data_IF_912845712737
#
_entry.id   IF_912845712737
#
_cell.length_a   1.000
_cell.length_b   1.000
_cell.length_c   1.000
_cell.angle_alpha   90.00
_cell.angle_beta   90.00
_cell.angle_gamma   90.00
#
_symmetry.space_group_name_H-M   'P 1'
#
loop_
_entity.id
_entity.type
_entity.pdbx_description
1 polymer ?
#
# COMPACT_ATOMS: atom_id res chain seq x y z
N UNK A 1 -6.86 23.53 -10.87
CA UNK A 1 -8.22 22.40 -11.30
C UNK A 1 -9.09 23.07 -10.55
N UNK A 2 -10.75 22.95 -10.83
CA UNK A 2 -11.51 23.26 -10.05
C UNK A 2 -12.37 22.87 -8.58
N UNK A 3 -12.45 23.50 -8.08
CA UNK A 3 -13.32 22.97 -6.70
C UNK A 3 -14.36 21.94 -7.22
N UNK A 4 -15.06 21.68 -8.43
CA UNK A 4 -15.65 20.91 -9.18
C UNK A 4 -14.60 19.50 -8.84
N UNK A 5 -13.49 19.64 -9.72
CA UNK A 5 -12.55 18.05 -9.55
C UNK A 5 -12.60 17.72 -8.37
N UNK A 6 -12.46 18.31 -7.46
CA UNK A 6 -12.14 18.12 -5.66
C UNK A 6 -13.26 16.89 -5.53
N UNK A 7 -14.47 17.38 -5.58
CA UNK A 7 -15.67 17.36 -5.29
C UNK A 7 -15.92 15.48 -5.69
N UNK A 8 -15.79 16.13 -7.03
CA UNK A 8 -15.81 14.43 -7.64
C UNK A 8 -15.31 13.33 -7.30
N UNK A 9 -13.76 14.06 -7.32
CA UNK A 9 -12.47 12.52 -6.24
C UNK A 9 -13.41 12.06 -5.21
N UNK A 10 -13.32 13.37 -4.31
CA UNK A 10 -14.17 12.77 -2.72
C UNK A 10 -15.42 11.96 -2.55
N UNK A 11 -15.76 12.40 -3.93
CA UNK A 11 -17.25 11.47 -3.92
C UNK A 11 -16.89 9.95 -4.60
N UNK A 12 -15.85 9.75 -5.42
CA UNK A 12 -15.76 8.60 -5.79
C UNK A 12 -14.88 7.65 -4.92
N UNK A 13 -14.15 8.40 -4.05
CA UNK A 13 -13.05 7.45 -2.84
C UNK A 13 -14.87 7.04 -1.77
N UNK A 14 -15.80 8.03 -1.63
CA UNK A 14 -17.06 7.88 -0.23
C UNK A 14 -17.54 6.62 -1.51
N UNK A 15 -17.36 6.88 -2.87
CA UNK A 15 -18.60 5.73 -3.15
C UNK A 15 -17.41 4.27 -3.55
N UNK A 16 -16.24 4.28 -3.60
CA UNK A 16 -15.07 3.32 -3.19
C UNK A 16 -15.62 2.53 -1.92
N UNK A 17 -15.85 3.19 -0.84
CA UNK A 17 -15.93 3.01 0.61
C UNK A 17 -17.43 2.46 0.84
N UNK A 18 -18.68 2.64 -0.05
CA UNK A 18 -19.56 2.80 0.45
C UNK A 18 -20.05 1.11 -0.40
N UNK A 19 -19.35 0.96 -1.76
CA UNK A 19 -19.22 -0.55 -2.49
C UNK A 19 -18.49 -1.57 -1.34
N UNK A 20 -17.96 -1.22 -0.40
CA UNK A 20 -17.34 -2.02 0.37
C UNK A 20 -18.67 -2.92 1.81
N UNK A 21 -20.14 -2.11 1.48
CA UNK A 21 -20.98 -3.23 2.58
C UNK A 21 -21.35 -4.04 2.01
N UNK A 22 -21.21 -5.15 2.44
CA UNK A 22 -21.35 -6.85 2.32
C UNK A 22 -21.38 -7.16 3.80
N UNK A 23 -22.73 -7.28 4.28
CA UNK A 23 -23.24 -7.43 5.54
C UNK A 23 -22.62 -8.99 6.03
N UNK A 24 -21.58 -9.33 5.94
CA UNK A 24 -21.12 -10.73 6.44
C UNK A 24 -20.15 -10.09 7.35
N UNK A 25 -20.19 -9.78 8.57
CA UNK A 25 -19.09 -9.74 9.40
C UNK A 25 -19.39 -10.70 10.61
N UNK A 26 -18.22 -11.47 10.94
CA UNK A 26 -18.05 -12.15 12.47
C UNK A 26 -17.62 -10.85 13.46
N UNK A 27 -18.02 -11.69 15.26
CA UNK A 27 -18.32 -11.05 16.25
C UNK A 27 -17.15 -9.60 16.41
N UNK A 28 -16.50 -9.11 15.78
CA UNK A 28 -15.42 -7.99 15.47
C UNK A 28 -16.23 -6.56 15.30
N UNK A 29 -17.51 -6.33 15.31
CA UNK A 29 -18.40 -4.91 15.12
C UNK A 29 -17.97 -4.10 15.95
N UNK A 30 -16.83 -3.42 15.38
CA UNK A 30 -16.45 -1.97 15.59
C UNK A 30 -16.50 -1.15 14.34
N UNK A 31 -17.84 -0.38 14.40
CA UNK A 31 -18.07 0.53 12.94
C UNK A 31 -17.17 1.51 13.59
N UNK A 32 -15.70 1.96 12.33
CA UNK A 32 -14.82 2.59 12.39
C UNK A 32 -15.10 3.89 11.66
N UNK A 33 -16.49 3.91 10.72
CA UNK A 33 -17.09 5.16 9.48
C UNK A 33 -17.23 6.61 10.40
N UNK A 34 -17.74 6.51 11.22
CA UNK A 34 -18.11 7.51 11.91
C UNK A 34 -17.10 8.23 12.73
N UNK A 35 -15.54 7.67 13.15
CA UNK A 35 -14.47 8.25 13.30
C UNK A 35 -14.19 9.78 12.92
N UNK A 36 -13.99 10.29 13.91
CA UNK A 36 -12.61 11.43 12.89
C UNK A 36 -11.43 11.38 12.91
N UNK A 37 -10.86 11.76 11.76
CA UNK A 37 -9.59 10.99 11.55
C UNK A 37 -8.29 12.31 11.28
N UNK A 38 -7.64 12.21 11.93
CA UNK A 38 -6.59 13.79 11.47
C UNK A 38 -4.97 13.32 11.59
N UNK A 39 -4.22 13.70 11.30
CA UNK A 39 -2.84 13.69 11.88
C UNK A 39 -1.89 14.88 11.99
N UNK A 40 -1.08 15.05 13.32
CA UNK A 40 -0.38 15.86 14.07
C UNK A 40 0.41 15.56 14.26
N UNK A 41 1.94 16.28 14.55
CA UNK A 41 3.38 15.98 14.60
C UNK A 41 3.42 15.00 15.84
N UNK A 42 4.59 14.26 15.71
CA UNK A 42 4.90 13.20 17.09
C UNK A 42 6.18 14.29 17.50
N UNK A 43 5.84 14.74 18.33
CA UNK A 43 6.86 16.11 19.46
C UNK A 43 8.12 14.73 20.40
N UNK A 44 7.43 13.76 20.52
CA UNK A 44 8.48 12.75 21.33
C UNK A 44 9.84 12.62 20.73
N UNK A 45 10.80 12.58 21.66
CA UNK A 45 12.07 12.36 21.28
C UNK A 45 12.52 11.20 20.27
N UNK A 46 12.97 11.68 19.03
CA UNK A 46 13.53 10.31 18.36
C UNK A 46 15.17 10.25 18.60
N UNK A 47 14.95 9.33 19.00
CA UNK A 47 17.28 8.70 18.36
C UNK A 47 17.30 8.18 17.11
N UNK A 48 16.13 8.67 15.94
CA UNK A 48 16.71 8.42 15.00
C UNK A 48 18.00 9.29 14.38
N UNK A 49 19.22 8.29 13.96
CA UNK A 49 20.11 8.97 13.37
C UNK A 49 20.15 9.80 12.13
N UNK A 50 20.36 11.00 12.15
CA UNK A 50 20.32 12.02 11.39
C UNK A 50 21.24 11.41 10.00
N UNK A 51 21.64 10.50 9.88
CA UNK A 51 22.03 9.62 8.39
C UNK A 51 21.15 9.66 7.33
N UNK A 52 19.68 9.50 7.89
CA UNK A 52 18.78 9.34 6.67
C UNK A 52 18.35 10.28 6.61
N UNK A 53 17.74 10.13 5.15
CA UNK A 53 16.99 11.40 4.56
C UNK A 53 16.10 11.81 5.51
N UNK A 54 15.30 12.84 5.82
CA UNK A 54 14.87 13.61 6.48
C UNK A 54 13.39 13.45 6.42
N UNK A 55 12.79 12.54 7.29
CA UNK A 55 11.46 12.89 7.61
C UNK A 55 10.72 13.31 8.54
N UNK A 56 9.31 13.50 8.34
CA UNK A 56 8.46 14.27 9.42
C UNK A 56 7.51 12.97 10.38
N UNK A 57 8.05 12.96 11.28
CA UNK A 57 7.34 11.64 12.18
C UNK A 57 5.87 12.45 12.55
N UNK A 58 5.08 11.86 12.91
CA UNK A 58 3.77 11.93 12.70
C UNK A 58 2.79 11.11 13.42
N UNK A 59 1.76 11.28 14.09
CA UNK A 59 1.02 10.70 14.58
C UNK A 59 -0.56 10.57 13.93
N UNK A 60 -0.77 9.69 13.34
CA UNK A 60 -2.32 9.42 12.29
C UNK A 60 -3.58 9.05 13.54
N UNK A 61 -4.42 10.10 13.87
CA UNK A 61 -5.80 9.54 14.62
C UNK A 61 -6.72 9.40 14.40
N UNK A 62 -7.26 7.92 14.99
CA UNK A 62 -8.73 7.64 14.32
C UNK A 62 -10.09 7.50 15.37
N UNK A 63 -10.27 9.22 16.20
CA UNK A 63 -11.41 9.36 17.40
C UNK A 63 -10.18 9.38 18.10
N UNK A 64 -10.40 9.09 19.57
CA UNK A 64 -9.98 9.03 20.70
C UNK A 64 -8.75 7.47 21.24
N UNK A 65 -9.74 6.51 20.47
CA UNK A 65 -9.33 5.16 21.07
C UNK A 65 -8.28 4.72 20.43
N UNK A 66 -7.95 5.07 18.86
CA UNK A 66 -7.00 4.05 17.80
C UNK A 66 -6.12 5.28 17.47
N UNK A 67 -4.43 5.17 16.81
CA UNK A 67 -3.93 5.66 16.64
C UNK A 67 -2.56 5.03 16.19
N UNK A 68 -1.54 5.60 15.27
CA UNK A 68 -0.61 4.81 14.91
C UNK A 68 0.24 5.91 14.64
N UNK A 69 1.52 5.49 14.79
CA UNK A 69 2.80 6.61 14.17
C UNK A 69 3.20 6.28 12.62
N UNK A 70 3.65 7.29 11.67
CA UNK A 70 4.12 6.91 10.69
C UNK A 70 5.20 7.93 10.47
N UNK A 71 5.78 8.11 9.47
CA UNK A 71 7.02 9.03 8.34
C UNK A 71 6.56 9.44 7.44
N UNK A 72 6.65 10.47 6.94
CA UNK A 72 6.47 11.28 6.11
C UNK A 72 7.39 11.92 5.62
N UNK A 73 8.13 11.22 3.99
CA UNK A 73 9.00 11.95 2.88
C UNK A 73 8.33 12.77 2.20
N UNK A 74 8.91 13.83 2.01
CA UNK A 74 8.21 14.88 1.37
C UNK A 74 9.41 14.98 0.12
N UNK A 75 8.87 14.99 -1.39
CA UNK A 75 10.15 15.31 -2.34
C UNK A 75 10.80 16.96 -1.75
N UNK A 76 11.49 16.89 -2.47
CA UNK A 76 12.52 18.31 -2.66
C UNK A 76 11.13 18.82 -3.88
N UNK A 77 11.32 20.30 -3.68
CA UNK A 77 10.59 21.44 -4.44
C UNK A 77 8.99 20.69 -4.51
N UNK A 78 8.37 20.01 -3.18
CA UNK A 78 7.03 19.60 -4.10
C UNK A 78 5.90 20.97 -4.23
N UNK A 79 6.59 21.48 -3.22
CA UNK A 79 5.32 23.15 -3.12
C UNK A 79 5.57 23.71 -3.90
N UNK A 80 6.56 23.66 -4.76
CA UNK A 80 6.87 24.56 -6.07
C UNK A 80 6.12 23.53 -7.10
N UNK A 81 6.02 22.43 -6.89
CA UNK A 81 5.25 21.71 -8.26
C UNK A 81 3.91 22.62 -8.86
N UNK A 82 4.10 22.14 -9.83
CA UNK A 82 2.63 22.81 -10.87
C UNK A 82 1.52 21.26 -10.89
N UNK A 83 1.88 20.57 -11.15
CA UNK A 83 1.49 19.15 -10.89
C UNK A 83 1.50 18.10 -9.58
N UNK A 84 0.25 17.38 -9.18
CA UNK A 84 0.05 16.67 -7.77
C UNK A 84 1.32 15.47 -8.28
N UNK A 85 1.87 15.01 -7.48
CA UNK A 85 2.79 13.81 -7.29
C UNK A 85 2.16 12.81 -6.89
N UNK A 86 2.91 11.37 -6.95
CA UNK A 86 2.86 10.14 -6.83
C UNK A 86 2.87 9.81 -5.11
N UNK A 87 2.17 8.94 -4.51
CA UNK A 87 1.92 8.77 -3.17
C UNK A 87 2.52 7.27 -3.12
N UNK A 88 3.42 6.74 -2.22
CA UNK A 88 3.96 5.40 -1.93
C UNK A 88 3.84 5.08 -0.60
N UNK A 89 2.99 4.09 -0.47
CA UNK A 89 2.61 3.50 1.34
C UNK A 89 3.66 2.37 1.49
N UNK A 90 4.54 2.44 2.17
CA UNK A 90 5.54 1.15 2.25
C UNK A 90 4.83 0.41 3.99
N UNK A 91 5.04 -0.66 3.88
CA UNK A 91 4.54 -1.42 5.10
C UNK A 91 5.66 -2.43 5.34
N UNK A 92 6.41 -2.02 6.52
CA UNK A 92 7.29 -2.86 7.18
C UNK A 92 7.32 -4.41 7.52
N UNK A 93 8.21 -5.08 7.58
CA UNK A 93 7.84 -6.37 8.49
C UNK A 93 7.36 -6.45 9.66
N UNK A 94 7.36 -7.91 10.57
CA UNK A 94 7.01 -8.02 11.56
C UNK A 94 7.57 -7.27 13.05
N UNK A 95 8.77 -7.13 12.92
CA UNK A 95 9.81 -7.11 13.62
C UNK A 95 9.93 -5.96 13.84
N UNK A 96 9.21 -4.82 13.27
CA UNK A 96 9.19 -3.16 13.27
C UNK A 96 7.96 -2.68 13.71
N UNK A 97 6.83 -3.77 14.30
CA UNK A 97 5.77 -2.92 14.92
C UNK A 97 6.10 -2.19 16.26
N UNK A 98 5.32 -1.75 16.42
CA UNK A 98 5.59 -0.39 17.46
C UNK A 98 4.83 0.89 18.04
N UNK A 99 5.48 1.34 18.43
CA UNK A 99 4.89 2.99 18.83
C UNK A 99 5.96 4.02 19.10
N UNK A 100 7.30 3.79 18.46
CA UNK A 100 8.65 4.37 18.91
C UNK A 100 8.71 5.53 17.50
N UNK A 101 8.22 4.97 16.51
CA UNK A 101 8.07 6.04 15.44
C UNK A 101 9.64 5.87 14.70
N UNK A 102 10.51 4.64 15.22
CA UNK A 102 11.65 4.84 14.68
C UNK A 102 12.08 3.17 13.96
N UNK A 103 11.08 2.35 14.66
CA UNK A 103 12.03 1.05 14.18
C UNK A 103 11.33 0.52 12.30
N UNK A 104 10.12 1.22 12.30
CA UNK A 104 9.88 1.31 10.63
C UNK A 104 10.54 1.79 9.45
N UNK A 105 11.47 2.64 9.94
CA UNK A 105 12.78 3.23 8.99
C UNK A 105 13.82 2.26 8.88
N UNK A 106 13.38 0.78 10.01
CA UNK A 106 14.89 0.13 9.27
C UNK A 106 14.68 -0.59 8.05
N UNK A 107 15.94 -1.16 7.17
CA UNK A 107 15.95 -2.11 6.50
C UNK A 107 14.89 -0.84 5.06
N UNK A 108 15.48 -1.44 3.49
CA UNK A 108 15.07 -1.07 2.12
C UNK A 108 14.23 0.84 1.80
N UNK A 109 13.97 1.60 3.65
CA UNK A 109 13.27 2.80 3.20
C UNK A 109 13.98 3.83 2.65
N UNK A 110 15.23 3.54 2.25
CA UNK A 110 16.08 4.86 1.20
C UNK A 110 15.44 4.05 0.22
N UNK A 111 15.42 3.05 -0.59
CA UNK A 111 15.43 3.07 -1.79
C UNK A 111 14.03 3.91 -2.31
N UNK A 112 12.98 4.20 -1.96
CA UNK A 112 11.70 4.93 -2.40
C UNK A 112 12.15 6.80 -2.34
N UNK A 113 13.24 6.80 -1.64
CA UNK A 113 13.80 8.16 -1.33
C UNK A 113 14.46 8.79 -1.70
N UNK A 114 15.13 8.00 -2.84
CA UNK A 114 16.54 8.39 -3.33
C UNK A 114 16.31 8.39 -4.65
N UNK A 115 15.68 7.75 -5.57
CA UNK A 115 15.62 8.67 -7.03
C UNK A 115 14.54 10.02 -7.29
N UNK A 116 15.52 10.88 -7.83
CA UNK A 116 15.61 12.28 -7.82
C UNK A 116 14.46 12.21 -9.21
N UNK A 117 14.51 11.19 -9.64
CA UNK A 117 13.85 11.01 -11.45
C UNK A 117 12.34 10.72 -11.72
N UNK A 118 12.40 10.28 -9.81
CA UNK A 118 10.82 9.75 -9.67
C UNK A 118 10.07 10.45 -8.22
N UNK A 119 10.20 11.43 -8.31
CA UNK A 119 9.93 12.37 -7.54
C UNK A 119 8.31 11.93 -6.37
N UNK A 120 7.72 11.47 -5.30
CA UNK A 120 7.15 10.98 -4.54
C UNK A 120 7.27 11.50 -3.34
N UNK A 121 5.73 11.51 -2.71
CA UNK A 121 5.38 11.29 -1.33
C UNK A 121 6.15 9.90 -0.94
N UNK A 122 6.81 9.67 0.34
CA UNK A 122 6.26 8.19 1.08
C UNK A 122 6.29 8.39 2.21
N UNK A 123 5.01 7.41 2.42
CA UNK A 123 4.33 7.01 3.97
C UNK A 123 5.41 6.41 4.16
N UNK A 124 6.06 6.18 6.20
CA UNK A 124 6.52 4.93 6.55
C UNK A 124 5.27 4.62 7.39
N UNK A 125 3.73 4.25 7.46
CA UNK A 125 3.07 3.62 9.17
C UNK A 125 4.39 2.23 9.73
N UNK A 126 3.66 2.94 10.77
CA UNK A 126 4.31 2.13 12.09
C UNK A 126 2.84 1.11 12.24
N UNK A 127 3.07 0.10 11.94
CA UNK A 127 1.99 -1.14 12.94
C UNK A 127 2.42 -1.26 13.96
N UNK A 128 0.82 -0.94 15.01
CA UNK A 128 0.72 -1.23 16.87
C UNK A 128 1.26 -2.93 16.82
N UNK A 129 2.16 -3.01 18.04
CA UNK A 129 2.45 -4.21 18.56
C UNK A 129 1.27 -5.22 18.62
N UNK A 130 0.61 -4.65 18.92
CA UNK A 130 -0.55 -5.63 18.59
C UNK A 130 -1.63 -5.91 17.68
N UNK A 131 -0.95 -5.20 15.97
CA UNK A 131 -2.01 -5.68 15.02
C UNK A 131 -0.67 -6.41 14.23
N UNK A 132 -1.52 -6.40 13.24
CA UNK A 132 -0.46 -6.72 11.78
C UNK A 132 -1.25 -6.53 10.95
N UNK A 133 -0.58 -6.17 9.49
CA UNK A 133 -0.89 -6.37 8.30
C UNK A 133 -1.39 -7.02 7.50
N UNK A 134 -3.13 -7.07 7.06
CA UNK A 134 -3.71 -7.99 6.53
C UNK A 134 -4.17 -9.45 7.34
N UNK A 135 -3.24 -9.32 8.33
CA UNK A 135 -3.85 -10.73 9.24
C UNK A 135 -4.61 -10.38 10.63
N UNK A 136 -5.19 -11.06 11.16
CA UNK A 136 -5.99 -11.49 12.41
C UNK A 136 -4.79 -11.86 13.27
N UNK A 137 -3.95 -12.28 13.19
CA UNK A 137 -3.10 -12.69 14.21
C UNK A 137 -1.60 -13.04 13.44
N UNK A 138 -0.87 -13.21 14.58
CA UNK A 138 0.54 -14.00 13.81
C UNK A 138 0.16 -15.64 13.75
N UNK A 139 0.31 -16.30 12.29
CA UNK A 139 0.22 -17.36 12.10
C UNK A 139 1.07 -18.47 12.85
N UNK A 140 0.78 -19.76 12.69
CA UNK A 140 2.23 -20.56 13.31
C UNK A 140 3.20 -21.04 11.90
N UNK A 141 2.75 -20.80 10.77
CA UNK A 141 3.73 -20.90 9.55
C UNK A 141 3.15 -20.05 8.62
N UNK A 142 3.99 -19.15 7.99
CA UNK A 142 3.82 -18.65 7.09
C UNK A 142 3.46 -18.77 5.75
N UNK A 143 2.41 -19.67 5.94
CA UNK A 143 1.74 -20.44 4.34
C UNK A 143 0.29 -20.23 4.28
N UNK A 144 0.03 -20.37 2.23
CA UNK A 144 -1.44 -19.62 2.05
C UNK A 144 -2.16 -20.13 2.94
N UNK A 145 -2.35 -21.39 3.27
CA UNK A 145 -3.41 -21.84 3.71
C UNK A 145 -3.55 -21.84 5.22
N UNK A 146 -2.18 -21.36 6.08
CA UNK A 146 -2.01 -21.17 7.39
C UNK A 146 -2.63 -19.87 8.21
N UNK A 147 -2.66 -18.67 7.14
CA UNK A 147 -3.19 -17.58 7.49
C UNK A 147 -4.34 -17.02 7.85
N UNK A 148 -4.82 -16.56 8.68
CA UNK A 148 -6.48 -16.18 9.18
C UNK A 148 -6.12 -14.74 8.58
N UNK A 149 -6.57 -14.22 8.07
CA UNK A 149 -6.73 -12.89 7.28
C UNK A 149 -7.34 -12.15 8.27
N UNK A 150 -7.31 -10.51 8.17
CA UNK A 150 -8.05 -9.73 8.86
C UNK A 150 -9.27 -9.31 7.98
N UNK A 151 -10.34 -9.49 8.85
CA UNK A 151 -11.50 -8.35 8.82
C UNK A 151 -11.34 -7.69 7.74
N UNK A 152 -11.97 -7.44 6.73
CA UNK A 152 -11.83 -6.37 5.75
C UNK A 152 -12.05 -4.71 6.49
N UNK A 153 -12.03 -4.44 7.73
CA UNK A 153 -12.22 -3.40 7.86
C UNK A 153 -11.72 -3.48 9.39
N UNK A 154 -10.45 -4.29 9.78
CA UNK A 154 -9.76 -3.79 10.73
C UNK A 154 -9.39 -2.53 10.28
N UNK A 155 -8.89 -1.78 11.85
CA UNK A 155 -8.86 -0.68 12.84
C UNK A 155 -7.53 -0.29 11.41
N UNK A 156 -6.45 -1.49 11.34
CA UNK A 156 -5.01 -1.04 10.61
C UNK A 156 -5.31 -0.85 8.96
N UNK A 157 -6.62 -1.31 8.39
CA UNK A 157 -7.02 -1.83 7.04
C UNK A 157 -7.82 0.13 6.79
N UNK A 158 -9.07 0.33 7.74
CA UNK A 158 -9.27 1.40 7.82
C UNK A 158 -8.36 2.68 7.98
N UNK A 159 -7.51 2.42 8.84
CA UNK A 159 -6.51 3.51 9.08
C UNK A 159 -5.66 4.32 8.12
N UNK A 160 -5.13 2.98 7.05
CA UNK A 160 -4.14 3.35 6.24
C UNK A 160 -5.47 4.04 5.37
N UNK A 161 -6.63 3.83 4.37
CA UNK A 161 -7.31 4.05 3.43
C UNK A 161 -7.81 5.54 4.62
N UNK A 162 -7.89 5.93 5.32
CA UNK A 162 -8.10 7.33 5.78
C UNK A 162 -6.91 7.80 5.95
N UNK A 163 -5.66 7.75 6.56
CA UNK A 163 -4.31 8.39 6.45
C UNK A 163 -4.32 9.04 4.81
N UNK A 164 -4.79 7.51 3.98
CA UNK A 164 -4.46 8.43 2.91
C UNK A 164 -5.27 9.59 2.16
N UNK A 165 -6.51 9.51 2.49
CA UNK A 165 -7.95 10.61 2.50
C UNK A 165 -6.79 11.76 3.30
N UNK A 166 -6.18 11.82 4.15
CA UNK A 166 -5.83 12.75 5.27
C UNK A 166 -4.37 13.81 4.46
N UNK A 167 -3.69 13.03 3.98
CA UNK A 167 -2.68 13.04 3.12
C UNK A 167 -3.00 13.92 1.97
N UNK A 168 -4.00 13.71 1.18
CA UNK A 168 -4.66 13.99 0.28
C UNK A 168 -5.08 15.28 -0.11
N UNK A 169 -5.73 16.01 1.28
CA UNK A 169 -6.21 16.96 1.91
C UNK A 169 -4.86 17.86 2.33
N UNK A 170 -3.94 17.49 2.94
CA UNK A 170 -2.70 18.38 3.22
C UNK A 170 -1.89 18.21 1.94
N UNK A 171 -1.49 17.64 1.09
CA UNK A 171 -0.68 17.47 0.12
C UNK A 171 -0.96 17.52 -1.25
N UNK A 172 -0.43 17.94 -1.89
CA UNK A 172 -0.28 17.92 -3.53
C UNK A 172 -0.58 15.90 -4.05
N UNK A 173 -1.06 15.40 -3.58
CA UNK A 173 -0.83 13.99 -3.85
C UNK A 173 -1.54 13.87 -4.75
N UNK A 174 -1.37 13.28 -5.82
CA UNK A 174 -1.69 12.67 -7.83
C UNK A 174 -2.78 11.21 -7.17
N UNK A 175 -4.10 11.50 -6.94
CA UNK A 175 -4.66 10.12 -6.35
C UNK A 175 -5.12 9.11 -7.70
N UNK A 176 -4.21 9.28 -8.90
CA UNK A 176 -4.43 8.58 -9.50
C UNK A 176 -3.03 7.92 -9.37
N UNK A 177 -2.30 7.95 -8.46
CA UNK A 177 -0.90 7.19 -9.01
C UNK A 177 -0.60 7.39 -7.14
N UNK A 178 -1.47 6.57 -6.66
CA UNK A 178 -0.90 5.86 -5.26
C UNK A 178 -0.99 4.59 -5.26
N UNK A 179 0.58 4.06 -5.07
CA UNK A 179 1.04 2.70 -5.26
C UNK A 179 1.58 2.33 -3.44
N UNK A 180 1.13 0.97 -2.92
CA UNK A 180 1.58 0.41 -2.08
C UNK A 180 2.90 -0.71 -2.29
N UNK A 181 3.48 -0.96 -1.16
CA UNK A 181 4.71 -1.62 -1.42
C UNK A 181 5.17 -2.51 0.02
N UNK A 182 5.49 -3.21 0.41
CA UNK A 182 5.91 -4.20 2.00
C UNK A 182 6.50 -5.15 1.35
N UNK A 183 6.93 -5.60 2.22
CA UNK A 183 8.11 -6.83 2.85
C UNK A 183 7.98 -7.47 3.84
N UNK A 184 7.91 -9.04 3.87
CA UNK A 184 7.16 -9.90 4.62
C UNK A 184 6.12 -9.93 4.97
N UNK A 185 5.42 -9.08 6.24
CA UNK A 185 4.47 -9.01 6.82
C UNK A 185 4.07 -8.06 5.97
N UNK A 186 4.65 -6.68 5.82
CA UNK A 186 4.05 -5.81 4.93
C UNK A 186 4.12 -6.17 3.51
N UNK A 187 4.51 -7.51 2.78
CA UNK A 187 4.21 -8.18 1.42
C UNK A 187 2.68 -8.86 1.74
N UNK A 188 2.88 -9.32 3.07
CA UNK A 188 1.15 -10.01 3.05
C UNK A 188 0.07 -9.05 2.96
N UNK A 189 0.00 -7.67 3.50
CA UNK A 189 -0.48 -6.49 3.78
C UNK A 189 -0.50 -5.98 2.30
N UNK A 190 0.33 -6.00 1.60
CA UNK A 190 0.54 -5.58 -0.14
C UNK A 190 -0.62 -6.18 -0.30
N UNK A 191 -0.23 -7.48 -0.43
CA UNK A 191 -1.21 -8.48 -1.27
C UNK A 191 -2.78 -8.25 -0.81
N UNK A 192 -3.29 -7.93 0.25
CA UNK A 192 -4.39 -8.06 0.91
C UNK A 192 -5.19 -6.57 1.03
N UNK A 193 -4.14 -5.38 0.95
CA UNK A 193 -4.49 -4.41 0.74
C UNK A 193 -5.40 -4.31 -0.99
N UNK A 194 -4.51 -4.79 -1.58
CA UNK A 194 -4.57 -4.83 -3.11
C UNK A 194 -5.92 -5.54 -3.91
N UNK A 195 -5.94 -7.11 -2.82
CA UNK A 195 -7.26 -7.25 -3.44
C UNK A 195 -8.48 -7.14 -2.44
N UNK A 196 -8.51 -6.37 -1.33
CA UNK A 196 -9.39 -5.43 -0.43
C UNK A 196 -9.90 -4.34 -1.56
N UNK A 197 -9.12 -3.78 -1.77
CA UNK A 197 -9.17 -1.88 -2.24
C UNK A 197 -8.60 -2.04 -3.38
N UNK A 198 -9.35 -2.51 -4.71
CA UNK A 198 -8.86 -2.28 -6.00
C UNK A 198 -8.62 -1.43 -6.80
N UNK A 199 -9.87 -0.49 -6.35
CA UNK A 199 -9.99 1.31 -6.69
C UNK A 199 -9.04 2.14 -6.18
N UNK A 200 -8.34 1.69 -4.87
CA UNK A 200 -7.29 2.49 -4.19
C UNK A 200 -5.94 2.99 -5.00
N UNK A 201 -5.36 1.78 -5.51
CA UNK A 201 -4.07 1.23 -5.69
C UNK A 201 -3.60 1.27 -7.48
N UNK A 202 -3.19 1.80 -8.04
CA UNK A 202 -2.83 2.18 -9.32
C UNK A 202 -1.73 0.92 -9.70
N UNK A 203 -0.50 0.55 -8.77
CA UNK A 203 0.37 -0.51 -8.78
C UNK A 203 0.98 -1.28 -7.45
N UNK A 204 1.12 -1.76 -7.43
CA UNK A 204 1.80 -2.21 -6.05
C UNK A 204 3.29 -3.39 -6.04
N UNK A 205 4.08 -3.24 -5.20
CA UNK A 205 5.05 -4.32 -5.05
C UNK A 205 5.19 -5.35 -3.86
N UNK A 206 5.22 -6.64 -3.43
CA UNK A 206 5.24 -7.33 -2.92
C UNK A 206 6.33 -8.33 -2.68
N UNK A 207 7.59 -7.82 -1.45
CA UNK A 207 8.59 -8.20 -1.04
C UNK A 207 8.25 -9.51 -0.23
N UNK A 208 8.44 -11.17 -0.69
CA UNK A 208 8.92 -12.30 0.43
C UNK A 208 7.26 -12.14 0.82
N UNK A 209 6.39 -12.01 0.10
CA UNK A 209 5.09 -11.85 0.48
C UNK A 209 4.11 -13.19 0.16
N UNK A 210 3.45 -13.53 1.31
CA UNK A 210 2.17 -14.91 0.90
C UNK A 210 0.82 -14.31 1.33
N UNK A 211 -0.44 -14.70 0.44
CA UNK A 211 -1.52 -14.75 1.10
C UNK A 211 -2.41 -16.24 0.44
N UNK A 212 -3.70 -16.35 1.08
CA UNK A 212 -3.78 -17.34 0.30
C UNK A 212 -4.89 -16.60 -1.68
N UNK A 213 -4.21 -17.26 -2.20
CA UNK A 213 -4.30 -17.08 -3.85
C UNK A 213 -6.00 -16.53 -4.18
N UNK A 214 -6.74 -17.65 -3.42
CA UNK A 214 -8.43 -17.21 -3.93
C UNK A 214 -8.71 -15.90 -3.11
N UNK A 215 -7.94 -15.03 -2.56
CA UNK A 215 -8.93 -13.65 -1.82
C UNK A 215 -8.39 -13.09 -3.20
N UNK A 216 -7.88 -13.26 -4.40
CA UNK A 216 -8.04 -12.38 -5.46
C UNK A 216 -9.53 -13.08 -6.54
N UNK A 217 -10.49 -11.82 -6.63
CA UNK A 217 -11.67 -12.23 -7.54
C UNK A 217 -11.61 -11.87 -8.95
N UNK A 218 -12.17 -12.42 -9.56
CA UNK A 218 -12.25 -12.01 -10.78
C UNK A 218 -12.30 -10.30 -11.45
N UNK A 219 -12.67 -9.60 -10.71
CA UNK A 219 -12.07 -8.60 -10.41
C UNK A 219 -11.35 -7.36 -10.21
N UNK A 220 -10.14 -8.23 -10.10
CA UNK A 220 -9.31 -7.54 -9.39
C UNK A 220 -7.81 -7.14 -10.68
N UNK A 221 -7.71 -6.24 -10.57
CA UNK A 221 -7.29 -5.61 -12.09
C UNK A 221 -5.75 -4.56 -11.53
N UNK A 222 -5.19 -4.23 -10.14
CA UNK A 222 -4.22 -4.15 -9.49
C UNK A 222 -2.99 -4.65 -10.31
N UNK A 223 -2.18 -3.91 -11.22
CA UNK A 223 -0.72 -4.54 -11.25
C UNK A 223 0.31 -4.53 -9.76
N UNK A 224 0.65 -5.71 -10.31
CA UNK A 224 1.47 -6.38 -9.02
C UNK A 224 3.29 -6.73 -9.84
N UNK A 225 4.04 -6.25 -9.28
CA UNK A 225 4.86 -7.06 -8.75
C UNK A 225 5.70 -7.70 -7.51
N UNK A 226 6.26 -9.12 -7.50
CA UNK A 226 6.29 -9.64 -6.88
C UNK A 226 7.85 -10.36 -6.82
N UNK A 227 8.52 -10.29 -5.82
CA UNK A 227 9.74 -10.81 -5.42
C UNK A 227 9.46 -11.72 -4.25
N UNK A 228 10.77 -12.30 -4.45
CA UNK A 228 10.53 -14.01 -3.50
C UNK A 228 11.83 -14.67 -3.98
N UNK A 229 12.59 -15.10 -2.64
CA UNK A 229 13.50 -15.98 -2.91
C UNK A 229 12.91 -17.38 -2.76
N UNK A 230 13.69 -18.51 -3.33
CA UNK A 230 12.69 -19.91 -3.72
C UNK A 230 13.45 -20.70 -1.95
N UNK A 231 14.46 -20.15 -1.54
CA UNK A 231 15.23 -21.09 -0.29
C UNK A 231 14.61 -19.75 0.96
N UNK A 232 13.88 -19.27 1.01
CA UNK A 232 13.11 -18.44 2.08
C UNK A 232 12.58 -19.12 3.22
N UNK A 233 13.18 -19.63 4.26
CA UNK A 233 12.64 -20.42 5.12
C UNK A 233 12.18 -19.60 6.62
N UNK A 234 11.62 -18.26 6.20
CA UNK A 234 10.51 -17.61 6.87
C UNK A 234 9.34 -17.89 6.69
N UNK A 235 9.03 -17.38 5.07
CA UNK A 235 7.56 -17.46 4.40
C UNK A 235 7.67 -18.43 2.67
N UNK A 236 6.82 -18.98 3.13
CA UNK A 236 7.20 -20.17 1.89
C UNK A 236 6.84 -19.54 0.71
N UNK A 237 8.02 -19.51 -0.95
CA UNK A 237 7.74 -19.27 -1.59
C UNK A 237 6.83 -19.82 -2.49
N UNK A 238 6.55 -21.08 -2.14
CA UNK A 238 5.11 -21.47 -2.91
C UNK A 238 3.68 -20.61 -2.54
N UNK A 239 3.92 -19.54 -1.58
CA UNK A 239 2.49 -19.30 -2.01
C UNK A 239 2.31 -17.35 -2.80
N UNK A 240 3.30 -17.20 -3.09
CA UNK A 240 4.29 -16.31 -4.15
C UNK A 240 3.83 -17.06 -5.68
N UNK A 241 4.10 -18.37 -5.71
CA UNK A 241 4.11 -18.79 -6.72
C UNK A 241 2.53 -19.61 -7.19
N UNK A 242 1.32 -19.38 -6.04
CA UNK A 242 0.63 -20.07 -6.42
C UNK A 242 -0.41 -18.28 -6.53
N UNK A 243 0.05 -17.40 -5.99
CA UNK A 243 -0.59 -15.68 -6.41
C UNK A 243 -0.41 -15.69 -7.49
N UNK A 244 1.47 -15.78 -7.94
CA UNK A 244 1.14 -15.29 -9.69
C UNK A 244 0.12 -16.13 -10.61
N UNK A 245 0.52 -17.34 -10.11
CA UNK A 245 -0.33 -18.34 -11.38
C UNK A 245 -1.99 -17.69 -11.28
N UNK A 246 -2.43 -17.63 -9.95
CA UNK A 246 -4.23 -17.29 -9.62
C UNK A 246 -4.03 -15.72 -10.72
N UNK A 247 -3.16 -14.67 -10.65
CA UNK A 247 -3.29 -13.59 -10.75
C UNK A 247 -3.32 -14.13 -12.51
N UNK A 248 -2.38 -14.43 -12.64
CA UNK A 248 -2.30 -14.79 -14.64
C UNK A 248 -3.47 -15.40 -15.06
N UNK A 249 -4.42 -16.35 -14.15
CA UNK A 249 -5.62 -16.98 -14.44
C UNK A 249 -6.49 -15.73 -14.87
N UNK A 250 -6.37 -15.10 -14.15
CA UNK A 250 -7.52 -14.03 -13.33
C UNK A 250 -7.41 -12.84 -14.83
N UNK A 251 -6.11 -13.28 -15.36
CA UNK A 251 -6.11 -11.91 -16.61
C UNK A 251 -5.32 -10.87 -15.91
N UNK A 252 -4.71 -10.77 -14.86
CA UNK A 252 -4.10 -9.34 -14.23
C UNK A 252 -2.62 -9.50 -14.76
N UNK A 253 -1.92 -7.77 -14.90
CA UNK A 253 -1.18 -7.45 -14.79
C UNK A 253 -0.18 -8.03 -13.59
N UNK A 254 0.77 -8.75 -13.79
CA UNK A 254 1.79 -9.77 -12.82
C UNK A 254 2.91 -9.64 -13.22
N UNK A 255 4.08 -9.36 -12.67
CA UNK A 255 5.59 -9.58 -12.93
C UNK A 255 6.03 -10.50 -11.64
N UNK A 256 6.15 -11.58 -11.85
CA UNK A 256 7.21 -12.15 -10.48
C UNK A 256 8.64 -12.69 -10.97
N UNK A 257 9.44 -12.58 -9.94
CA UNK A 257 11.36 -12.83 -10.13
C UNK A 257 11.04 -13.57 -8.62
N UNK A 258 11.74 -14.80 -8.94
CA UNK A 258 12.18 -15.86 -7.94
C UNK A 258 13.70 -15.69 -7.95
N UNK A 259 14.04 -15.59 -7.24
CA UNK A 259 15.96 -15.53 -6.31
C UNK A 259 16.12 -17.16 -6.35
N UNK A 260 17.33 -17.36 -6.29
CA UNK A 260 17.31 -19.03 -6.43
C UNK A 260 18.08 -19.06 -5.04
N UNK A 261 18.61 -18.11 -4.43
CA UNK A 261 19.34 -18.04 -3.31
C UNK A 261 19.19 -16.61 -2.76
N UNK A 262 18.94 -16.20 -1.19
CA UNK A 262 19.21 -15.02 -0.55
C UNK A 262 18.43 -15.37 0.85
N UNK A 263 17.58 -15.95 1.07
CA UNK A 263 16.73 -16.85 2.17
C UNK A 263 15.73 -15.28 2.11
N UNK A 264 14.92 -14.91 3.43
CA UNK A 264 14.21 -14.14 3.48
C UNK A 264 14.42 -12.84 3.52
N UNK A 265 15.82 -12.10 2.58
CA UNK A 265 15.61 -11.16 2.28
C UNK A 265 15.61 -11.26 0.74
N UNK A 266 15.03 -10.85 0.12
CA UNK A 266 14.90 -11.01 -1.75
C UNK A 266 15.06 -9.81 -2.34
N UNK A 267 14.90 -8.47 -1.51
CA UNK A 267 14.60 -6.88 -1.90
C UNK A 267 16.30 -6.41 -2.26
N UNK A 268 17.01 -6.84 -1.59
CA UNK A 268 18.59 -6.04 -1.28
C UNK A 268 19.25 -6.15 -3.05
N UNK A 269 18.67 -7.05 -3.52
CA UNK A 269 19.60 -6.74 -5.39
C UNK A 269 18.77 -6.41 -5.71
N UNK A 270 17.25 -6.37 -5.87
CA UNK A 270 16.27 -5.77 -6.80
C UNK A 270 16.49 -3.99 -6.39
N UNK A 271 16.26 -3.43 -5.12
CA UNK A 271 16.48 -1.97 -4.70
C UNK A 271 17.72 -1.71 -5.47
N UNK A 272 18.57 -2.34 -5.99
CA UNK A 272 19.39 -1.31 -6.67
C UNK A 272 19.20 -0.86 -8.36
N UNK A 273 17.56 -1.48 -8.96
CA UNK A 273 17.64 -1.48 -10.19
C UNK A 273 17.02 -0.56 -10.48
N UNK A 274 17.00 0.75 -10.57
CA UNK A 274 15.26 1.45 -11.52
C UNK A 274 14.64 1.04 -11.97
N UNK A 275 14.87 -0.30 -12.44
CA UNK A 275 13.61 -0.37 -13.63
C UNK A 275 12.14 -0.79 -12.75
N UNK A 276 12.41 -1.49 -11.55
CA UNK A 276 11.06 -1.69 -10.82
C UNK A 276 10.30 0.12 -10.46
N UNK A 277 10.88 0.97 -10.01
CA UNK A 277 10.14 1.73 -9.89
C UNK A 277 9.86 2.52 -11.05
N UNK A 278 10.42 2.24 -12.14
CA UNK A 278 10.18 3.07 -13.48
C UNK A 278 8.96 2.21 -13.46
N UNK A 279 8.90 1.19 -13.54
CA UNK A 279 7.41 0.67 -13.78
C UNK A 279 6.43 0.78 -13.09
N UNK A 280 6.50 0.79 -11.47
CA UNK A 280 5.79 1.35 -10.29
C UNK A 280 4.94 2.45 -10.97
N UNK A 281 5.93 3.57 -11.17
CA UNK A 281 5.46 4.94 -11.99
C UNK A 281 4.65 4.89 -13.11
N UNK A 282 5.11 4.23 -13.76
CA UNK A 282 4.46 3.87 -15.01
C UNK A 282 2.85 3.68 -14.66
N UNK A 283 2.42 3.14 -13.83
CA UNK A 283 0.87 3.04 -13.77
C UNK A 283 -0.07 4.02 -13.00
N UNK A 284 -1.24 4.41 -13.79
CA UNK A 284 -1.98 4.94 -12.64
C UNK A 284 -3.41 4.45 -12.71
N UNK A 285 -4.68 4.65 -12.05
CA UNK A 285 -5.66 4.24 -11.91
C UNK A 285 -6.58 4.73 -13.49
N UNK A 286 -6.65 5.53 -13.78
CA UNK A 286 -6.70 5.75 -15.39
C UNK A 286 -5.98 5.00 -16.57
N UNK A 287 -5.38 4.64 -16.60
CA UNK A 287 -4.72 3.87 -17.24
C UNK A 287 -5.26 2.13 -17.04
N UNK A 288 -5.74 2.02 -16.22
CA UNK A 288 -6.08 0.45 -15.43
C UNK A 288 -7.86 0.44 -16.07
N UNK A 289 -8.14 1.21 -16.21
CA UNK A 289 -9.47 1.37 -16.31
C UNK A 289 -10.20 1.95 -17.86
N UNK A 290 -8.91 2.26 -18.43
CA UNK A 290 -9.37 2.70 -20.31
C UNK A 290 -10.15 3.92 -20.06
N UNK A 291 -9.84 4.84 -20.89
CA UNK A 291 -10.52 5.87 -21.46
C UNK A 291 -12.20 5.59 -21.82
N UNK A 292 -12.81 4.91 -20.93
CA UNK A 292 -14.52 5.27 -21.07
C UNK A 292 -15.34 6.13 -21.95
N UNK A 293 -14.66 7.29 -22.23
CA UNK A 293 -14.73 8.22 -22.83
C UNK A 293 -14.59 8.61 -24.65
N UNK A 294 -13.91 7.53 -24.76
CA UNK A 294 -13.62 7.21 -26.85
C UNK A 294 -14.61 6.56 -27.72
N UNK A 295 -15.51 6.01 -26.91
CA UNK A 295 -16.01 4.95 -27.95
C UNK A 295 -17.63 5.98 -28.51
N UNK A 296 -17.60 7.06 -28.21
CA UNK A 296 -18.89 7.87 -28.28
C UNK A 296 -18.88 8.92 -29.65
N UNK A 297 -18.19 8.82 -30.52
CA UNK A 297 -17.69 9.86 -31.46
C UNK A 297 -17.75 9.16 -32.91
N UNK A 298 -17.97 8.11 -33.40
CA UNK A 298 -17.81 8.01 -35.06
C UNK A 298 -18.98 7.30 -35.33
N UNK A 299 -20.49 7.07 -34.91
CA UNK A 299 -21.93 7.04 -35.74
C UNK A 299 -22.66 8.25 -36.27
N UNK A 300 -21.59 9.43 -36.76
CA UNK A 300 -22.56 10.41 -37.27
C UNK A 300 -22.02 11.08 -38.75
N UNK A 301 -21.21 10.18 -39.66
CA UNK A 301 -21.16 10.72 -40.81
C UNK A 301 -21.30 9.52 -42.00
N UNK A 302 -22.52 9.89 -42.80
CA UNK A 302 -23.09 9.41 -43.50
C UNK A 302 -24.84 9.70 -44.19
#
# INVERSE_FOLDING_TARGET
>A
MSILNRLSILIALALAFAACHDDTFGDDNEDYTDLVCWSEPDLRPSNLKTDFIPTSPMIFRMGEKYSFCYRLFKPQGYEESEQPLPLIIYLHGLDQRGSDNIAQMNYCVNYFMSYADYPAFVVYPQCPEDAYWGLKKRPKSFSPNNMELSPKHSYMDYGICQLIVDLEKNYPIDSQRIYIAGHSMGGIGTLDFIASHPGIFAAALSFCGTINPERFSTDHEVPLFMLHNADDDIITVEGSRQTYRRLLYLGSEVVYHEGALGGHICWQDYVKTPDMLAWLMSHSLSSRFGDANNDNNDDNAN
#
